data_IF_479138982991
#
_entry.id   IF_479138982991
#
_cell.length_a   1.000
_cell.length_b   1.000
_cell.length_c   1.000
_cell.angle_alpha   90.00
_cell.angle_beta   90.00
_cell.angle_gamma   90.00
#
_symmetry.space_group_name_H-M   'P 1'
#
loop_
_entity.id
_entity.type
_entity.pdbx_description
1 polymer ?
#
# COMPACT_ATOMS: atom_id res chain seq x y z
N UNK A 1 -16.85 -16.84 10.97
CA UNK A 1 -18.01 -16.76 10.52
C UNK A 1 -18.20 -17.33 9.02
N UNK A 2 -18.94 -18.41 8.67
CA UNK A 2 -18.81 -18.57 7.25
C UNK A 2 -19.55 -17.37 6.08
N UNK A 3 -18.31 -18.30 5.27
CA UNK A 3 -18.29 -17.20 3.63
C UNK A 3 -19.37 -16.41 3.51
N UNK A 4 -20.21 -17.41 3.22
CA UNK A 4 -22.02 -17.18 3.13
C UNK A 4 -22.40 -16.00 4.39
N UNK A 5 -22.52 -16.45 5.40
CA UNK A 5 -23.26 -15.21 6.31
C UNK A 5 -22.89 -14.02 6.14
N UNK A 6 -21.49 -13.26 5.77
CA UNK A 6 -20.72 -11.71 5.65
C UNK A 6 -21.51 -11.65 4.54
N UNK A 7 -21.09 -11.88 3.23
CA UNK A 7 -22.25 -12.01 1.62
C UNK A 7 -23.18 -11.25 2.14
N UNK A 8 -24.35 -12.37 2.43
CA UNK A 8 -25.60 -11.60 2.93
C UNK A 8 -25.66 -10.64 3.98
N UNK A 9 -24.94 -10.69 5.39
CA UNK A 9 -24.57 -9.22 5.84
C UNK A 9 -24.36 -8.58 4.59
N UNK A 10 -23.40 -8.59 3.97
CA UNK A 10 -22.67 -7.21 3.17
C UNK A 10 -24.55 -6.37 2.28
N UNK A 11 -24.68 -7.52 1.61
CA UNK A 11 -25.66 -7.22 0.54
C UNK A 11 -27.13 -6.39 1.02
N UNK A 12 -27.92 -7.01 2.77
CA UNK A 12 -28.69 -6.67 3.20
C UNK A 12 -28.16 -4.75 3.47
N UNK A 13 -27.24 -4.19 3.73
CA UNK A 13 -26.73 -3.26 4.69
C UNK A 13 -26.48 -2.04 3.90
N UNK A 14 -26.81 -0.65 4.65
CA UNK A 14 -27.37 0.06 3.76
C UNK A 14 -26.10 1.24 4.00
N UNK A 15 -25.79 2.16 2.76
CA UNK A 15 -24.61 2.73 2.42
C UNK A 15 -23.87 3.48 3.40
N UNK A 16 -24.10 3.92 4.62
CA UNK A 16 -23.78 4.26 5.77
C UNK A 16 -22.87 3.04 6.51
N UNK A 17 -23.63 2.17 6.75
CA UNK A 17 -23.30 1.05 7.05
C UNK A 17 -21.70 0.26 6.45
N UNK A 18 -21.99 0.06 5.66
CA UNK A 18 -21.28 -0.47 4.27
C UNK A 18 -19.58 0.60 4.41
N UNK A 19 -20.01 1.80 4.06
CA UNK A 19 -19.09 2.91 4.26
C UNK A 19 -18.17 2.61 5.58
N UNK A 20 -18.93 2.63 6.98
CA UNK A 20 -18.01 2.64 8.30
C UNK A 20 -17.27 1.07 8.48
N UNK A 21 -17.82 0.20 7.75
CA UNK A 21 -17.04 -1.19 7.62
C UNK A 21 -15.74 -0.91 6.73
N UNK A 22 -15.70 -0.65 5.50
CA UNK A 22 -14.84 -0.23 4.52
C UNK A 22 -13.88 0.20 5.11
N UNK A 23 -14.17 1.60 5.65
CA UNK A 23 -13.12 2.49 6.84
C UNK A 23 -12.32 1.92 7.86
N UNK A 24 -13.14 1.49 8.74
CA UNK A 24 -12.58 0.16 9.69
C UNK A 24 -11.47 -0.57 9.38
N UNK A 25 -11.71 -1.31 7.84
CA UNK A 25 -11.05 -2.07 7.75
C UNK A 25 -9.91 -1.49 6.72
N UNK A 26 -10.08 -0.25 6.13
CA UNK A 26 -8.37 0.18 5.61
C UNK A 26 -7.98 0.93 6.53
N UNK A 27 -8.54 1.22 7.82
CA UNK A 27 -7.38 1.72 8.97
C UNK A 27 -6.75 0.75 10.08
N UNK A 28 -7.36 -0.70 9.73
CA UNK A 28 -6.66 -2.18 10.39
C UNK A 28 -5.71 -2.63 9.77
N UNK A 29 -6.05 -1.94 8.32
CA UNK A 29 -4.90 -2.62 6.97
C UNK A 29 -3.21 -1.27 7.41
N UNK A 30 -4.12 -0.04 7.54
CA UNK A 30 -3.07 0.83 7.47
C UNK A 30 -2.17 1.06 8.70
N UNK A 31 -3.13 0.37 9.69
CA UNK A 31 -2.15 0.51 11.48
C UNK A 31 -1.06 -1.10 10.99
N UNK A 32 -1.60 -1.69 10.29
CA UNK A 32 -0.88 -3.25 10.34
C UNK A 32 0.61 -2.66 9.47
N UNK A 33 0.44 -1.86 8.34
CA UNK A 33 1.16 -1.35 7.73
C UNK A 33 2.02 -0.74 8.38
N UNK A 34 2.13 0.55 9.03
CA UNK A 34 2.50 1.37 10.44
C UNK A 34 3.77 0.43 10.91
N UNK A 35 3.29 -0.46 11.45
CA UNK A 35 3.20 -1.21 12.33
C UNK A 35 4.87 -1.96 11.75
N UNK A 36 4.69 -2.35 10.27
CA UNK A 36 5.62 -3.49 9.26
C UNK A 36 6.83 -2.29 9.16
N UNK A 37 6.40 -0.70 9.11
CA UNK A 37 7.58 0.15 8.76
C UNK A 37 8.32 0.31 9.75
N UNK A 38 7.74 0.00 11.56
CA UNK A 38 8.39 0.01 12.43
C UNK A 38 7.87 1.45 12.96
N UNK A 39 6.87 2.11 12.58
CA UNK A 39 6.30 2.86 12.91
C UNK A 39 4.91 2.66 13.93
N UNK A 40 5.32 3.35 14.88
CA UNK A 40 4.44 2.73 16.32
C UNK A 40 3.09 3.38 16.59
N UNK A 41 3.01 4.54 15.82
CA UNK A 41 1.65 5.69 16.18
C UNK A 41 1.50 6.56 14.73
N UNK A 42 0.01 6.50 14.27
CA UNK A 42 -0.76 7.12 13.33
C UNK A 42 -0.20 8.55 13.23
N UNK A 43 0.42 9.28 14.40
CA UNK A 43 1.24 10.54 14.35
C UNK A 43 1.75 11.24 12.96
N UNK A 44 2.50 10.46 12.43
CA UNK A 44 3.40 10.44 11.07
C UNK A 44 2.74 10.13 10.13
N UNK A 45 1.23 9.85 10.35
CA UNK A 45 1.11 9.29 8.79
C UNK A 45 -0.51 9.64 9.05
N UNK A 46 -1.19 9.89 7.29
CA UNK A 46 -2.03 10.45 7.20
C UNK A 46 -2.66 10.24 5.66
N UNK A 47 -4.46 10.16 5.56
CA UNK A 47 -4.95 9.71 4.28
C UNK A 47 -5.13 10.73 3.82
N UNK A 48 -4.31 10.95 2.10
CA UNK A 48 -4.21 12.43 1.17
C UNK A 48 -5.97 12.92 1.18
N UNK A 49 -6.94 11.91 0.27
CA UNK A 49 -8.32 12.38 0.70
C UNK A 49 -8.75 12.02 2.20
N UNK A 50 -9.80 12.96 2.41
CA UNK A 50 -10.00 13.04 3.74
C UNK A 50 -11.09 11.48 4.40
N UNK A 51 -10.69 9.90 3.40
CA UNK A 51 -11.52 9.13 3.13
C UNK A 51 -10.42 8.29 3.01
N UNK A 52 -10.51 7.62 4.41
CA UNK A 52 -9.67 6.02 4.70
C UNK A 52 -9.62 5.10 2.88
N UNK A 53 -9.10 4.28 2.54
CA UNK A 53 -8.69 3.51 1.64
C UNK A 53 -8.20 4.22 0.07
N UNK A 54 -7.99 5.49 -0.19
CA UNK A 54 -7.19 6.43 -0.87
C UNK A 54 -5.64 5.85 -1.01
N UNK A 55 -4.79 6.95 -1.00
CA UNK A 55 -3.35 6.79 -0.69
C UNK A 55 -3.34 7.67 0.93
N UNK A 56 -2.27 6.92 1.51
CA UNK A 56 -1.91 6.89 2.97
C UNK A 56 -0.72 7.96 2.70
N UNK A 57 -0.25 8.23 3.13
CA UNK A 57 0.98 9.42 3.48
C UNK A 57 1.76 8.65 4.50
N UNK A 58 2.94 8.09 4.29
CA UNK A 58 3.40 7.81 5.75
C UNK A 58 4.65 8.30 6.34
N UNK A 59 4.81 8.59 7.21
CA UNK A 59 6.28 9.09 7.58
C UNK A 59 6.65 10.64 7.53
N UNK A 60 5.39 11.88 7.25
CA UNK A 60 5.73 12.80 6.96
C UNK A 60 5.86 12.96 5.19
N UNK A 61 5.46 12.34 4.12
CA UNK A 61 5.53 12.07 3.03
C UNK A 61 7.12 11.31 2.49
N UNK A 62 7.40 10.38 3.30
CA UNK A 62 8.61 9.76 2.61
C UNK A 62 7.77 8.04 1.70
N UNK A 63 6.29 8.11 2.27
CA UNK A 63 5.78 6.74 1.33
C UNK A 63 4.61 7.89 1.10
N UNK A 64 4.01 7.31 0.14
CA UNK A 64 2.86 7.52 -0.79
C UNK A 64 2.30 6.39 -1.67
N UNK A 65 1.07 5.96 -0.36
CA UNK A 65 1.21 4.47 -0.91
C UNK A 65 -0.88 3.86 -0.38
N UNK A 66 -0.77 3.31 -1.87
CA UNK A 66 -2.14 3.26 -2.19
C UNK A 66 -2.85 2.33 -1.55
N UNK A 67 -3.97 1.91 -1.36
CA UNK A 67 -4.58 0.85 -0.72
C UNK A 67 -4.18 -0.36 -0.91
N UNK A 68 -5.10 -0.89 -2.29
CA UNK A 68 -4.04 -1.97 -2.84
C UNK A 68 -2.01 -2.69 -2.84
N UNK A 69 -1.84 -1.46 -2.50
CA UNK A 69 -0.26 -2.26 -2.47
C UNK A 69 0.32 -2.05 -0.45
N UNK A 70 -0.79 -1.60 0.40
CA UNK A 70 -1.01 -1.77 1.93
C UNK A 70 -1.44 -3.09 1.77
N UNK A 71 -2.34 -3.42 1.16
CA UNK A 71 -2.89 -4.73 1.44
C UNK A 71 -2.01 -5.90 0.96
N UNK A 72 -1.81 -5.53 -0.04
CA UNK A 72 -0.53 -6.62 -0.55
C UNK A 72 0.66 -6.93 0.39
N UNK A 73 1.54 -5.59 0.64
CA UNK A 73 2.62 -5.67 1.34
C UNK A 73 2.19 -6.47 2.87
N UNK A 74 0.70 -6.18 3.57
CA UNK A 74 0.49 -6.59 4.81
C UNK A 74 0.00 -8.66 4.65
N UNK A 75 -0.80 -8.63 3.58
CA UNK A 75 -0.90 -9.83 3.62
C UNK A 75 0.09 -10.62 3.37
N UNK A 76 1.28 -10.16 2.46
CA UNK A 76 2.22 -11.10 2.37
C UNK A 76 3.87 -11.16 3.36
N UNK A 77 3.07 -10.17 4.16
CA UNK A 77 4.02 -10.45 5.77
C UNK A 77 5.48 -9.66 5.22
N UNK A 78 5.59 -9.20 4.31
CA UNK A 78 6.81 -8.09 4.00
C UNK A 78 7.47 -7.72 5.12
N UNK A 79 8.93 -7.62 4.90
CA UNK A 79 9.65 -6.43 5.91
C UNK A 79 9.36 -5.19 5.23
N UNK A 80 9.98 -4.39 6.38
CA UNK A 80 10.36 -2.49 5.92
C UNK A 80 11.18 -2.84 4.90
N UNK A 81 12.62 -3.56 4.62
CA UNK A 81 13.58 -3.45 3.92
C UNK A 81 12.86 -4.03 2.72
N UNK A 82 11.82 -4.71 2.70
CA UNK A 82 11.59 -5.55 0.97
C UNK A 82 10.70 -4.72 0.82
N UNK A 83 9.84 -3.88 1.38
CA UNK A 83 9.23 -2.64 0.91
C UNK A 83 9.63 -1.55 0.56
N UNK A 84 10.85 -1.60 1.30
CA UNK A 84 11.48 -0.04 0.84
C UNK A 84 12.31 -0.39 -0.48
N UNK A 85 12.82 -1.86 -0.62
CA UNK A 85 13.49 -1.70 -2.27
C UNK A 85 13.08 -1.47 -2.80
N UNK A 86 11.61 -2.27 -3.32
CA UNK A 86 10.67 -1.96 -4.39
C UNK A 86 9.67 -0.94 -4.30
N UNK A 87 9.61 0.04 -3.50
CA UNK A 87 9.08 1.69 -3.55
C UNK A 87 10.28 2.31 -4.01
N UNK A 88 11.62 1.89 -3.82
CA UNK A 88 12.30 3.19 -4.37
C UNK A 88 12.76 2.43 -5.61
N UNK A 89 12.42 1.48 -6.14
CA UNK A 89 12.38 2.01 -7.95
C UNK A 89 11.33 2.45 -8.47
N UNK A 90 10.30 3.11 -7.62
CA UNK A 90 8.97 3.29 -8.12
C UNK A 90 9.70 4.76 -7.89
N UNK A 91 10.25 5.55 -7.12
CA UNK A 91 10.86 6.58 -6.92
C UNK A 91 11.94 7.35 -7.65
N UNK A 92 12.90 5.86 -8.18
CA UNK A 92 14.46 6.22 -8.70
C UNK A 92 14.22 7.15 -9.59
N UNK A 93 15.05 8.55 -9.68
CA UNK A 93 15.40 9.33 -10.13
C UNK A 93 16.22 9.52 -11.60
N UNK A 94 16.48 9.73 -12.87
CA UNK A 94 17.21 9.86 -13.58
C UNK A 94 18.07 11.39 -13.25
N UNK A 95 18.76 11.63 -12.23
CA UNK A 95 19.59 12.89 -12.44
C UNK A 95 19.86 13.78 -13.67
N UNK A 96 20.64 12.80 -14.81
CA UNK A 96 21.39 12.82 -15.96
C UNK A 96 20.09 13.79 -16.80
N UNK A 97 18.92 12.86 -16.60
CA UNK A 97 17.73 12.64 -18.16
C UNK A 97 16.81 13.83 -17.39
N UNK A 98 17.03 14.03 -15.53
CA UNK A 98 15.93 15.11 -15.00
C UNK A 98 14.64 14.31 -15.35
N UNK A 99 14.34 12.45 -15.14
CA UNK A 99 13.07 12.27 -15.52
C UNK A 99 12.97 10.92 -14.29
N UNK A 100 12.15 10.67 -13.59
CA UNK A 100 11.63 9.23 -13.41
C UNK A 100 12.41 8.41 -13.88
N UNK A 101 12.80 7.53 -13.29
CA UNK A 101 12.70 5.84 -14.18
C UNK A 101 11.88 5.09 -14.14
N UNK A 102 11.22 4.66 -15.35
CA UNK A 102 9.65 4.18 -15.35
C UNK A 102 10.35 2.42 -14.49
N UNK A 103 9.67 2.81 -13.54
CA UNK A 103 9.73 1.63 -12.75
C UNK A 103 8.31 0.49 -13.46
N UNK A 104 8.97 -0.61 -13.89
CA UNK A 104 7.55 -1.55 -14.30
C UNK A 104 6.98 -2.43 -13.97
N UNK A 105 7.25 -2.12 -12.46
CA UNK A 105 6.94 -3.51 -11.86
C UNK A 105 6.22 -3.11 -10.56
N UNK A 106 5.01 -3.55 -11.24
CA UNK A 106 3.83 -3.23 -9.77
C UNK A 106 4.26 -4.36 -8.46
N UNK A 107 3.63 -4.29 -7.47
CA UNK A 107 4.35 -4.93 -6.25
C UNK A 107 4.05 -6.25 -6.55
N UNK A 108 2.56 -6.63 -7.25
CA UNK A 108 2.19 -7.93 -7.40
C UNK A 108 3.25 -8.72 -8.27
N UNK A 109 3.61 -8.16 -9.50
CA UNK A 109 4.36 -9.11 -9.88
C UNK A 109 6.03 -8.76 -9.21
N UNK A 110 6.41 -7.44 -8.58
CA UNK A 110 7.31 -8.04 -8.02
C UNK A 110 7.48 -9.12 -7.05
N UNK A 111 6.59 -9.49 -5.90
CA UNK A 111 5.72 -10.67 -5.12
C UNK A 111 6.28 -12.41 -5.98
N UNK A 112 5.90 -12.09 -7.36
CA UNK A 112 6.01 -13.19 -7.91
C UNK A 112 7.51 -13.07 -8.66
N UNK A 113 8.49 -12.60 -8.19
CA UNK A 113 9.60 -12.43 -8.59
C UNK A 113 10.37 -11.63 -9.85
N UNK A 114 8.99 -10.83 -9.88
CA UNK A 114 9.73 -9.91 -11.05
C UNK A 114 10.79 -8.58 -10.53
N UNK A 115 11.88 -8.85 -11.58
CA UNK A 115 12.55 -7.35 -10.89
C UNK A 115 13.01 -6.60 -12.47
N UNK A 116 13.15 -5.40 -12.10
CA UNK A 116 13.33 -4.64 -13.33
C UNK A 116 14.48 -4.98 -13.92
N UNK A 117 14.64 -4.99 -14.92
CA UNK A 117 16.44 -5.52 -15.67
C UNK A 117 16.89 -4.39 -15.83
N UNK A 118 18.32 -4.84 -14.72
CA UNK A 118 19.51 -4.23 -14.69
C UNK A 118 20.07 -3.64 -15.89
N UNK A 119 19.93 -3.42 -17.10
CA UNK A 119 19.68 -3.18 -18.78
C UNK A 119 20.19 -1.92 -18.74
N UNK A 120 21.47 -1.37 -18.38
CA UNK A 120 22.42 -0.23 -18.45
C UNK A 120 23.26 -1.14 -19.13
N UNK A 121 23.27 -2.09 -19.83
CA UNK A 121 24.06 -2.33 -20.90
C UNK A 121 23.64 -1.82 -22.29
N UNK A 122 23.98 -0.81 -22.49
CA UNK A 122 24.47 -0.07 -23.92
C UNK A 122 24.79 0.84 -24.12
#
# INVERSE_FOLDING_TARGET
>A
MKRTDLTRAIHNSDPKTLRAAYNAVCEAYAQRFLAMLGFKNRDESYWISDFPGGVLAVGIGYYFVGMEEIVLAVDNAMSENEFDEWYQQWTDFDEEAMLSKPNRVNLQSWLMGARPDNDNTK
#
